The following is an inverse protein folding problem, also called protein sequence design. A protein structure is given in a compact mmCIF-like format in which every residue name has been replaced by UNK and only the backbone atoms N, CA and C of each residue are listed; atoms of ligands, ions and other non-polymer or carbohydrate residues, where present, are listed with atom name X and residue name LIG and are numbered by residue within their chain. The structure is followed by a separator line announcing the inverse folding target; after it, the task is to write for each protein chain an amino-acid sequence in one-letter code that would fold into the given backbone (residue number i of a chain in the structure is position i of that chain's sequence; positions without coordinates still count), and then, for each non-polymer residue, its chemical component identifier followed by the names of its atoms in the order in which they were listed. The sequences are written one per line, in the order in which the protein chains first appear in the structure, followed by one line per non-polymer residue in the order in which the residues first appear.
data_IF_467315174995
#
_entry.id   IF_467315174995
#
_cell.length_a   1.000
_cell.length_b   1.000
_cell.length_c   1.000
_cell.angle_alpha   90.00
_cell.angle_beta   90.00
_cell.angle_gamma   90.00
#
_symmetry.space_group_name_H-M   'P 1'
#
loop_
_entity.id
_entity.type
_entity.pdbx_description
1 polymer ?
#
# COMPACT_ATOMS: atom_id res chain seq x y z
N UNK A 1 7.93 27.81 1.85
CA UNK A 1 8.84 25.83 2.36
C UNK A 1 7.94 24.57 1.62
N UNK A 2 8.81 24.04 1.67
CA UNK A 2 8.56 22.57 0.95
C UNK A 2 7.31 21.91 1.90
N UNK A 3 6.51 21.31 1.37
CA UNK A 3 5.30 20.29 1.90
C UNK A 3 6.08 19.09 2.74
N UNK A 4 5.58 18.78 3.65
CA UNK A 4 5.73 17.69 4.47
C UNK A 4 5.94 16.60 3.79
N UNK A 5 5.62 16.26 2.83
CA UNK A 5 5.63 14.98 1.89
C UNK A 5 6.89 15.35 1.01
N UNK A 6 6.80 16.61 0.47
CA UNK A 6 8.57 16.85 -0.07
C UNK A 6 9.28 16.79 1.09
N UNK A 7 9.46 17.37 1.67
CA UNK A 7 10.25 17.35 2.66
C UNK A 7 10.88 16.16 3.23
N UNK A 8 9.78 14.63 3.52
CA UNK A 8 10.26 13.63 3.97
C UNK A 8 10.98 12.92 2.97
N UNK A 9 10.76 13.21 1.53
CA UNK A 9 11.19 12.85 0.86
C UNK A 9 12.85 13.15 0.54
N UNK A 10 12.68 14.21 0.66
CA UNK A 10 14.45 14.87 0.49
C UNK A 10 14.99 14.49 1.83
N UNK A 11 14.81 14.32 3.12
CA UNK A 11 15.40 14.07 4.36
C UNK A 11 15.43 12.36 4.04
N UNK A 12 14.95 11.15 3.15
CA UNK A 12 15.07 9.67 2.84
C UNK A 12 16.67 9.43 2.27
N UNK A 13 17.29 9.02 2.89
CA UNK A 13 19.03 8.93 1.88
C UNK A 13 18.31 8.03 0.69
N UNK A 14 18.75 8.34 -0.25
CA UNK A 14 18.25 8.49 -1.66
C UNK A 14 18.47 6.30 -2.01
N UNK A 15 19.55 6.24 -1.52
CA UNK A 15 19.71 4.80 -1.52
C UNK A 15 18.62 3.53 -0.76
N UNK A 16 18.19 4.23 -0.01
CA UNK A 16 17.41 3.33 0.63
C UNK A 16 16.12 3.23 0.16
N UNK A 17 15.68 4.71 -0.26
CA UNK A 17 14.65 4.46 -0.98
C UNK A 17 14.68 3.89 -2.49
N UNK A 18 15.46 3.96 -3.22
CA UNK A 18 15.75 3.08 -4.73
C UNK A 18 15.63 1.70 -4.18
N UNK A 19 16.54 0.86 -3.19
CA UNK A 19 16.43 -0.23 -2.58
C UNK A 19 14.92 -1.01 -2.33
N UNK A 20 14.14 -0.16 -2.22
CA UNK A 20 13.25 -0.61 -1.41
C UNK A 20 11.96 -0.49 -2.56
N UNK A 21 12.31 0.11 -3.80
CA UNK A 21 11.25 0.54 -5.33
C UNK A 21 12.29 0.03 -6.18
N UNK A 22 13.15 -0.30 -6.17
CA UNK A 22 13.91 -1.24 -7.24
C UNK A 22 14.61 -2.78 -7.04
N UNK A 23 14.04 -3.01 -6.32
CA UNK A 23 14.50 -5.09 -5.72
C UNK A 23 14.39 -5.85 -6.58
N UNK A 24 14.94 -6.71 -6.68
CA UNK A 24 15.05 -7.71 -7.79
C UNK A 24 14.02 -8.77 -7.75
N UNK A 25 13.43 -8.28 -6.64
CA UNK A 25 11.71 -9.50 -6.62
C UNK A 25 11.10 -8.54 -7.84
N UNK A 26 11.09 -7.60 -8.09
CA UNK A 26 10.08 -6.52 -8.67
C UNK A 26 10.19 -6.93 -10.26
N UNK A 27 12.11 -6.91 -10.66
CA UNK A 27 12.59 -7.22 -12.04
C UNK A 27 12.11 -8.70 -12.51
N UNK A 28 12.05 -9.99 -11.24
CA UNK A 28 11.78 -11.15 -11.47
C UNK A 28 10.54 -10.99 -11.68
N UNK A 29 9.36 -10.65 -11.14
CA UNK A 29 8.04 -10.35 -11.68
C UNK A 29 7.56 -9.81 -12.31
N UNK A 30 8.41 -8.80 -13.15
CA UNK A 30 8.06 -7.72 -14.42
C UNK A 30 8.59 -8.62 -15.59
N UNK A 31 9.52 -10.26 -15.67
CA UNK A 31 9.71 -10.96 -16.44
C UNK A 31 9.64 -12.20 -16.73
N UNK A 32 8.84 -12.64 -15.70
CA UNK A 32 8.09 -13.71 -15.54
C UNK A 32 9.39 -14.82 -15.03
N UNK A 33 10.22 -14.41 -14.59
CA UNK A 33 10.99 -15.16 -13.90
C UNK A 33 11.32 -14.99 -12.53
N UNK A 34 10.32 -14.94 -11.62
CA UNK A 34 10.15 -15.20 -10.28
C UNK A 34 9.29 -16.68 -10.05
N UNK A 35 10.37 -17.16 -9.26
CA UNK A 35 9.89 -18.71 -8.76
C UNK A 35 8.59 -18.32 -7.82
N UNK A 36 7.46 -19.31 -8.31
CA UNK A 36 5.88 -19.84 -7.70
C UNK A 36 6.37 -19.96 -6.33
N UNK A 37 7.25 -20.13 -5.60
CA UNK A 37 7.70 -20.53 -4.44
C UNK A 37 7.40 -19.16 -3.57
N UNK A 38 8.20 -18.42 -4.42
CA UNK A 38 8.63 -16.81 -3.70
C UNK A 38 7.42 -16.01 -4.24
N UNK A 39 6.46 -16.28 -5.09
CA UNK A 39 5.63 -15.63 -5.45
C UNK A 39 4.48 -15.78 -4.34
N UNK A 40 4.01 -16.97 -3.89
CA UNK A 40 3.02 -17.45 -2.98
C UNK A 40 3.75 -16.70 -1.71
N UNK A 41 5.10 -16.79 -1.58
CA UNK A 41 5.23 -16.44 0.05
C UNK A 41 5.41 -14.95 -0.28
N UNK A 42 5.59 -14.18 -0.90
CA UNK A 42 5.40 -12.87 -1.18
C UNK A 42 3.79 -12.57 -0.76
N UNK A 43 2.85 -13.18 -1.48
CA UNK A 43 1.49 -12.72 -1.29
C UNK A 43 0.81 -13.33 -0.30
N UNK A 44 1.13 -14.30 0.26
CA UNK A 44 0.93 -15.37 1.97
C UNK A 44 1.02 -13.53 2.93
N UNK A 45 2.53 -13.94 2.61
CA UNK A 45 2.83 -12.21 3.81
C UNK A 45 2.48 -10.89 3.36
N UNK A 46 2.11 -10.35 2.15
CA UNK A 46 1.63 -9.07 1.77
C UNK A 46 -0.13 -9.36 2.06
N UNK A 47 -0.55 -10.50 1.90
CA UNK A 47 -2.03 -10.50 2.74
C UNK A 47 -2.37 -10.45 4.09
N UNK A 48 -1.41 -10.55 4.86
CA UNK A 48 -1.11 -10.52 6.43
C UNK A 48 -0.62 -9.23 6.99
N UNK A 49 0.23 -8.21 5.70
CA UNK A 49 0.32 -6.67 5.91
C UNK A 49 -1.35 -6.09 5.12
N UNK A 50 -2.05 -6.48 4.71
CA UNK A 50 -3.07 -5.65 4.32
C UNK A 50 -4.30 -6.31 5.23
N UNK A 51 -4.81 -7.28 5.70
CA UNK A 51 -5.02 -7.66 7.07
C UNK A 51 -5.23 -6.95 8.28
N UNK A 52 -3.96 -6.31 8.36
CA UNK A 52 -3.27 -5.61 9.65
C UNK A 52 -3.90 -4.00 9.38
N UNK A 53 -3.30 -3.88 8.06
CA UNK A 53 -3.78 -2.48 7.63
C UNK A 53 -5.49 -1.97 7.71
N UNK A 54 -6.18 -3.09 7.53
CA UNK A 54 -7.55 -2.82 7.91
C UNK A 54 -7.77 -2.40 9.05
N UNK A 55 -7.23 -3.18 10.22
CA UNK A 55 -7.24 -2.59 11.62
C UNK A 55 -6.61 -1.35 11.55
N UNK A 56 -5.09 -1.07 11.28
CA UNK A 56 -4.73 0.62 11.62
C UNK A 56 -5.42 1.50 10.88
N UNK A 57 -6.18 1.45 9.48
CA UNK A 57 -7.15 2.12 9.34
C UNK A 57 -7.93 2.29 10.03
N UNK A 58 -8.97 1.40 11.06
CA UNK A 58 -9.96 1.59 11.88
C UNK A 58 -9.56 2.53 12.74
N UNK A 59 -8.36 2.07 13.19
CA UNK A 59 -7.84 2.89 14.61
C UNK A 59 -7.55 4.49 13.85
N UNK A 60 -7.19 4.58 13.42
CA UNK A 60 -7.21 6.27 12.57
C UNK A 60 -8.66 6.42 12.52
N UNK A 61 -9.61 6.21 11.64
CA UNK A 61 -10.96 6.77 11.97
C UNK A 61 -11.29 6.64 13.66
N UNK A 62 -11.12 5.94 14.21
CA UNK A 62 -11.90 5.50 15.31
C UNK A 62 -11.29 7.05 16.25
N UNK A 63 -10.32 8.33 15.71
CA UNK A 63 -9.15 8.95 16.22
C UNK A 63 -10.10 9.95 15.67
N UNK A 64 -10.44 10.67 14.46
CA UNK A 64 -10.76 11.81 14.14
C UNK A 64 -12.34 11.99 14.46
N UNK A 65 -11.89 13.36 15.01
CA UNK A 65 -12.91 14.26 15.41
C UNK A 65 -13.52 15.09 14.21
N UNK A 66 -14.89 14.40 14.14
CA UNK A 66 -15.72 14.71 13.04
C UNK A 66 -16.18 16.31 13.60
N UNK A 67 -16.35 17.52 12.69
CA UNK A 67 -17.53 18.08 13.34
C UNK A 67 -18.92 17.83 13.14
N UNK A 68 -19.92 18.20 13.87
CA UNK A 68 -21.04 18.52 13.77
C UNK A 68 -21.33 19.87 13.09
N UNK A 69 -20.97 20.54 12.68
CA UNK A 69 -21.50 21.76 11.92
C UNK A 69 -21.95 21.83 10.72
N UNK A 70 -22.87 22.71 10.01
CA UNK A 70 -23.63 22.56 8.92
C UNK A 70 -23.17 22.18 7.60
N UNK A 71 -21.48 23.20 7.67
CA UNK A 71 -20.57 22.99 6.92
C UNK A 71 -19.05 21.22 7.04
N UNK A 72 -19.69 20.60 7.69
CA UNK A 72 -18.88 19.59 7.81
C UNK A 72 -18.52 18.81 7.14
N UNK A 73 -19.05 18.64 5.84
CA UNK A 73 -18.29 18.12 4.82
C UNK A 73 -17.19 18.84 4.02
N UNK A 74 -16.90 20.21 4.19
CA UNK A 74 -15.90 20.50 3.78
C UNK A 74 -14.88 20.84 4.97
N UNK A 75 -15.08 20.32 5.98
CA UNK A 75 -13.65 20.21 6.82
C UNK A 75 -12.76 18.85 6.29
N UNK A 76 -11.33 19.43 6.88
CA UNK A 76 -10.18 18.76 6.38
C UNK A 76 -10.52 16.98 7.25
N UNK A 77 -11.23 16.82 8.84
CA UNK A 77 -11.19 16.16 9.41
C UNK A 77 -12.35 15.30 8.17
N UNK A 78 -13.44 15.42 7.89
CA UNK A 78 -14.57 14.95 7.39
C UNK A 78 -14.16 14.09 5.83
N UNK A 79 -12.97 15.06 5.19
CA UNK A 79 -12.11 14.17 4.27
C UNK A 79 -10.76 13.41 4.25
N UNK A 80 -10.67 13.47 5.28
CA UNK A 80 -9.72 12.21 6.07
C UNK A 80 -10.82 11.14 6.15
N UNK A 81 -11.59 10.91 6.79
CA UNK A 81 -13.06 10.04 6.80
C UNK A 81 -12.82 9.34 6.12
N UNK A 82 -13.30 10.54 5.07
CA UNK A 82 -13.92 9.79 3.28
C UNK A 82 -12.92 9.19 2.80
N UNK A 83 -11.51 9.49 2.97
CA UNK A 83 -9.80 8.68 2.30
C UNK A 83 -10.14 7.56 3.21
N UNK A 84 -9.94 7.47 4.52
CA UNK A 84 -9.86 6.14 5.21
C UNK A 84 -11.08 4.80 5.29
N UNK A 85 -12.19 5.44 4.43
CA UNK A 85 -13.13 4.72 4.37
C UNK A 85 -12.64 4.55 2.92
N UNK A 86 -12.52 5.11 1.96
CA UNK A 86 -11.82 4.69 0.38
C UNK A 86 -10.68 3.65 1.12
N UNK A 87 -9.95 3.87 1.39
CA UNK A 87 -8.82 2.86 1.48
C UNK A 87 -9.00 1.48 2.61
N UNK A 88 -10.39 1.38 3.35
CA UNK A 88 -10.90 0.32 3.49
C UNK A 88 -11.38 -0.65 2.67
N UNK A 89 -12.09 0.32 1.63
CA UNK A 89 -12.75 -0.26 0.75
C UNK A 89 -11.76 -0.64 -0.26
N UNK A 90 -10.42 -0.42 -0.44
CA UNK A 90 -9.65 -0.77 -1.63
C UNK A 90 -8.91 -2.02 -0.99
N UNK A 91 -8.46 -1.86 -0.16
CA UNK A 91 -8.03 -3.25 0.56
C UNK A 91 -8.43 -4.30 0.53
N UNK A 92 -9.86 -4.12 0.82
CA UNK A 92 -11.32 -5.11 0.70
C UNK A 92 -10.99 -5.96 -0.77
N UNK A 93 -11.13 -4.89 -1.95
CA UNK A 93 -10.86 -5.56 -3.19
C UNK A 93 -9.74 -6.27 -3.08
N UNK A 94 -8.60 -5.32 -2.51
CA UNK A 94 -7.30 -6.27 -2.94
C UNK A 94 -7.24 -7.71 -1.87
N UNK A 95 -7.92 -7.74 -1.06
CA UNK A 95 -7.64 -8.91 -0.40
C UNK A 95 -8.38 -9.86 -1.41
N UNK A 96 -9.76 -9.80 -1.63
CA UNK A 96 -10.31 -10.55 -2.54
C UNK A 96 -9.58 -10.64 -3.74
N UNK A 97 -9.17 -9.95 -4.50
CA UNK A 97 -8.17 -10.24 -5.49
C UNK A 97 -6.89 -11.18 -5.20
N UNK A 98 -6.50 -10.94 -3.82
CA UNK A 98 -4.86 -11.83 -3.76
C UNK A 98 -5.84 -13.61 -3.73
N UNK A 99 -7.13 -13.62 -3.06
CA UNK A 99 -7.44 -15.01 -2.91
C UNK A 99 -8.27 -15.53 -3.99
N UNK A 100 -9.05 -14.39 -4.75
CA UNK A 100 -9.28 -14.80 -5.84
C UNK A 100 -8.31 -16.05 -6.89
N UNK A 101 -7.46 -14.63 -7.41
CA UNK A 101 -6.04 -15.40 -7.49
C UNK A 101 -5.76 -16.25 -7.74
N UNK A 102 -5.01 -16.70 -6.08
CA UNK A 102 -4.92 -17.84 -5.64
C UNK A 102 -5.84 -19.18 -5.48
N UNK A 103 -7.15 -18.77 -5.38
CA UNK A 103 -7.67 -19.87 -5.82
C UNK A 103 -8.13 -20.28 -7.37
N UNK A 104 -7.89 -19.36 -8.63
CA UNK A 104 -8.09 -19.77 -10.04
C UNK A 104 -6.88 -20.37 -10.19
N UNK A 105 -5.89 -20.31 -9.51
CA UNK A 105 -4.49 -20.95 -9.93
C UNK A 105 -4.07 -21.80 -9.26
N UNK A 106 -5.02 -22.46 -7.76
CA UNK A 106 -5.28 -23.48 -7.08
C UNK A 106 -4.24 -23.73 -5.97
N UNK A 107 -3.74 -22.20 -5.73
CA UNK A 107 -3.20 -22.21 -4.69
C UNK A 107 -3.41 -21.67 -3.50
N UNK A 108 -4.49 -21.15 -3.18
CA UNK A 108 -5.36 -20.43 -2.15
C UNK A 108 -4.40 -20.73 -0.49
N UNK A 109 -4.72 -22.24 -0.36
CA UNK A 109 -3.91 -23.05 0.81
C UNK A 109 -2.44 -22.37 1.42
N UNK A 110 -2.29 -22.08 -0.19
CA UNK A 110 -0.31 -21.59 0.37
C UNK A 110 -0.74 -20.44 0.71
N UNK A 111 -1.09 -19.57 0.65
CA UNK A 111 -0.90 -17.97 1.13
C UNK A 111 -2.21 -17.70 2.10
N UNK A 112 -3.42 -18.83 2.60
CA UNK A 112 -4.29 -18.77 4.32
C UNK A 112 -3.26 -19.02 5.22
N UNK A 113 -3.25 -18.31 6.44
CA UNK A 113 -2.82 -18.63 7.65
C UNK A 113 -1.36 -18.73 7.84
N UNK A 114 -0.44 -18.13 7.32
CA UNK A 114 1.10 -18.38 7.63
C UNK A 114 1.60 -17.79 8.49
N UNK A 115 2.69 -17.94 9.40
CA UNK A 115 3.33 -17.20 10.20
C UNK A 115 3.47 -15.64 9.48
N UNK A 116 3.78 -15.19 10.29
CA UNK A 116 4.35 -13.49 9.58
C UNK A 116 6.01 -13.85 9.81
N UNK A 117 6.09 -13.22 8.55
CA UNK A 117 7.78 -12.87 8.31
C UNK A 117 8.10 -11.81 9.44
N UNK A 118 9.14 -11.62 10.27
CA UNK A 118 9.85 -10.38 10.56
C UNK A 118 9.88 -9.72 10.20
N UNK A 119 9.80 -9.07 8.85
CA UNK A 119 9.28 -8.13 8.12
C UNK A 119 7.63 -7.59 8.07
N UNK A 120 7.01 -8.79 7.82
CA UNK A 120 5.74 -8.63 8.29
C UNK A 120 5.22 -8.12 9.08
N UNK A 121 6.06 -8.62 10.67
CA UNK A 121 5.53 -8.16 12.00
C UNK A 121 6.06 -6.52 12.20
N UNK A 122 7.10 -6.54 11.86
CA UNK A 122 7.92 -5.12 11.51
C UNK A 122 6.70 -4.28 11.04
N UNK A 123 6.29 -3.97 10.31
CA UNK A 123 5.14 -3.45 9.51
C UNK A 123 4.00 -3.49 10.33
N UNK A 124 3.62 -4.52 10.79
CA UNK A 124 2.67 -4.84 12.22
C UNK A 124 2.64 -3.73 13.25
N UNK A 125 3.60 -3.86 13.96
CA UNK A 125 4.46 -2.92 14.76
C UNK A 125 4.33 -1.60 14.27
N UNK A 126 4.85 -1.59 13.42
CA UNK A 126 4.84 0.05 12.77
C UNK A 126 3.49 0.40 12.94
N UNK A 127 2.49 -0.15 12.41
CA UNK A 127 0.93 -0.04 12.42
C UNK A 127 0.16 0.44 13.82
N UNK A 128 0.43 -0.62 15.03
CA UNK A 128 0.50 -0.35 16.09
C UNK A 128 1.22 0.99 16.83
N UNK A 129 2.56 1.02 16.62
CA UNK A 129 3.02 2.40 17.04
C UNK A 129 2.42 3.60 16.70
N UNK A 130 2.28 3.52 15.36
CA UNK A 130 1.42 4.70 14.54
C UNK A 130 0.11 5.53 15.15
N UNK A 131 -0.51 4.33 16.08
CA UNK A 131 -1.72 4.54 16.04
C UNK A 131 -1.72 4.54 17.92
N UNK A 132 -0.79 4.23 17.95
CA UNK A 132 -0.39 4.40 19.71
C UNK A 132 -1.12 5.64 20.57
N UNK A 133 -2.19 5.14 21.78
CA UNK A 133 -2.84 6.42 22.20
C UNK A 133 -1.66 8.01 22.82
N UNK A 134 -1.88 9.27 22.39
CA UNK A 134 -0.96 10.31 22.23
C UNK A 134 -0.23 10.86 21.26
N UNK A 135 -0.66 9.33 20.26
CA UNK A 135 0.18 10.01 18.46
C UNK A 135 -0.70 11.22 17.95
N UNK A 136 -0.31 11.70 17.19
CA UNK A 136 -0.97 12.67 16.54
C UNK A 136 -1.74 11.62 15.06
N UNK A 137 -2.55 11.87 14.65
CA UNK A 137 -2.94 11.18 13.49
C UNK A 137 -2.63 11.44 12.25
N UNK A 138 -1.84 12.68 12.22
CA UNK A 138 -1.20 13.13 11.46
C UNK A 138 0.12 12.00 10.80
N UNK A 139 0.73 11.36 12.43
CA UNK A 139 1.71 10.40 12.05
C UNK A 139 1.22 9.47 11.39
N UNK A 140 0.00 8.67 11.92
CA UNK A 140 -0.73 7.31 10.97
C UNK A 140 -0.70 7.89 9.54
N UNK A 141 -1.63 9.02 9.03
CA UNK A 141 -1.59 9.80 7.54
C UNK A 141 -0.13 9.62 6.78
N UNK A 142 1.25 9.61 7.58
CA UNK A 142 2.41 9.82 6.93
C UNK A 142 3.23 8.27 6.98
N UNK A 143 2.70 7.64 7.87
CA UNK A 143 2.76 6.37 7.35
C UNK A 143 1.94 5.39 6.12
N UNK A 144 0.63 5.93 5.81
CA UNK A 144 -0.61 5.45 4.86
C UNK A 144 0.15 5.69 3.63
N UNK A 145 0.73 6.87 3.46
CA UNK A 145 0.79 7.33 2.23
C UNK A 145 2.21 6.95 2.15
N UNK A 146 3.32 7.36 2.91
CA UNK A 146 4.71 6.68 2.80
C UNK A 146 4.91 5.05 2.28
N UNK A 147 4.22 3.93 2.78
CA UNK A 147 3.63 3.00 2.10
C UNK A 147 3.17 2.85 0.95
N UNK A 148 2.19 3.74 0.91
CA UNK A 148 1.27 3.40 -0.43
C UNK A 148 2.55 3.86 -1.73
N UNK A 149 3.02 5.51 -1.77
CA UNK A 149 3.94 5.99 -2.46
C UNK A 149 5.11 5.16 -2.65
N UNK A 150 5.56 4.50 -1.62
CA UNK A 150 6.47 3.05 -2.11
C UNK A 150 6.29 1.92 -2.46
N UNK A 151 4.87 1.63 -2.76
CA UNK A 151 4.44 0.38 -3.33
C UNK A 151 4.18 0.60 -4.84
N UNK A 152 3.38 2.32 -4.80
CA UNK A 152 3.14 2.62 -6.45
C UNK A 152 5.19 3.03 -6.74
N UNK A 153 6.19 3.39 -6.25
CA UNK A 153 7.02 3.12 -7.08
C UNK A 153 7.93 2.09 -7.67
N UNK A 154 7.31 0.99 -6.67
CA UNK A 154 7.59 -0.33 -6.82
C UNK A 154 7.49 -0.89 -7.96
N UNK A 155 5.70 -0.86 -7.90
CA UNK A 155 5.36 -1.35 -8.80
C UNK A 155 5.57 -0.75 -10.48
N UNK A 156 5.35 0.62 -10.56
CA UNK A 156 5.79 1.17 -11.46
C UNK A 156 7.16 0.49 -12.12
N UNK A 157 8.42 0.36 -11.60
CA UNK A 157 9.54 0.00 -11.83
C UNK A 157 9.12 -1.46 -12.52
N UNK A 158 8.32 -2.16 -11.62
CA UNK A 158 8.21 -3.15 -12.59
C UNK A 158 7.07 -3.33 -13.78
N UNK A 159 6.33 -2.51 -13.87
CA UNK A 159 5.64 -2.17 -15.43
C UNK A 159 6.61 -1.39 -16.09
N UNK A 160 7.57 -0.77 -16.30
CA UNK A 160 8.65 -0.25 -16.84
C UNK A 160 9.29 -1.53 -17.15
N UNK A 161 9.77 -2.38 -16.63
CA UNK A 161 10.63 -3.59 -17.37
C UNK A 161 9.61 -4.79 -17.61
N UNK A 162 8.40 -5.00 -17.53
CA UNK A 162 7.62 -6.01 -18.42
C UNK A 162 7.71 -6.16 -19.95
N UNK A 163 8.46 -7.33 -20.11
CA UNK A 163 9.05 -8.08 -21.15
C UNK A 163 8.18 -8.25 -22.08
N UNK A 164 7.88 -7.36 -22.96
CA UNK A 164 7.55 -7.01 -24.18
C UNK A 164 7.63 -8.23 -25.01
N UNK A 165 8.50 -9.70 -25.17
CA UNK A 165 8.75 -10.58 -26.02
C UNK A 165 7.68 -11.56 -25.57
N UNK A 166 7.10 -11.24 -24.33
CA UNK A 166 6.57 -12.78 -23.56
C UNK A 166 4.98 -12.11 -24.18
N UNK A 167 4.40 -13.33 -24.99
CA UNK A 167 2.70 -13.07 -25.53
C UNK A 167 2.13 -13.12 -24.38
N UNK A 168 1.00 -12.75 -24.56
CA UNK A 168 -0.02 -12.04 -23.73
C UNK A 168 -0.69 -13.34 -22.52
N UNK A 169 -0.39 -14.71 -23.78
CA UNK A 169 -0.90 -15.86 -23.15
C UNK A 169 0.45 -16.51 -21.70
N UNK A 170 1.05 -16.19 -22.13
CA UNK A 170 2.21 -16.92 -21.39
C UNK A 170 2.66 -15.86 -20.27
N UNK A 171 2.32 -14.94 -20.31
CA UNK A 171 2.10 -14.02 -18.71
C UNK A 171 1.94 -14.36 -17.69
N UNK A 172 2.78 -14.36 -16.43
CA UNK A 172 2.31 -14.53 -15.63
C UNK A 172 1.22 -13.90 -14.68
N UNK A 173 0.73 -14.59 -13.49
CA UNK A 173 -0.42 -13.85 -12.43
C UNK A 173 0.53 -12.05 -12.21
N UNK A 174 1.41 -12.18 -11.99
CA UNK A 174 2.42 -10.71 -11.81
C UNK A 174 1.95 -9.99 -12.88
N UNK A 175 1.84 -10.24 -13.92
CA UNK A 175 2.11 -9.38 -15.25
C UNK A 175 0.82 -9.48 -15.75
N UNK A 176 -0.39 -10.38 -15.52
CA UNK A 176 -1.57 -10.07 -16.20
C UNK A 176 -2.18 -9.48 -14.53
N UNK A 177 -2.35 -9.47 -13.38
CA UNK A 177 -2.98 -9.07 -12.12
C UNK A 177 -2.63 -7.95 -11.87
N UNK A 178 -1.51 -8.38 -11.19
CA UNK A 178 -0.96 -7.64 -9.63
C UNK A 178 0.14 -6.06 -9.81
N UNK A 179 0.60 -6.49 -10.93
CA UNK A 179 1.70 -5.38 -11.36
C UNK A 179 0.63 -4.26 -11.76
N UNK A 180 -0.45 -4.55 -13.17
CA UNK A 180 -1.01 -3.54 -13.43
C UNK A 180 -2.11 -2.66 -12.69
N UNK A 181 -2.45 -3.90 -11.35
CA UNK A 181 -3.44 -3.06 -10.30
C UNK A 181 -2.90 -1.67 -9.24
N UNK A 182 -1.55 -2.11 -9.09
CA UNK A 182 -0.80 -1.23 -8.23
C UNK A 182 -0.08 -0.06 -9.10
N UNK A 183 0.26 -0.33 -10.50
CA UNK A 183 0.53 0.28 -11.54
C UNK A 183 -0.17 1.40 -12.02
N UNK A 184 -1.28 1.36 -12.01
CA UNK A 184 -2.12 1.99 -12.60
C UNK A 184 -2.53 3.47 -12.06
N UNK A 185 -3.19 4.46 -12.70
CA UNK A 185 -3.18 5.94 -13.06
C UNK A 185 -4.40 6.05 -12.02
N UNK A 186 -5.53 4.99 -11.66
CA UNK A 186 -6.05 5.09 -10.56
C UNK A 186 -5.73 4.87 -9.18
N UNK A 187 -4.62 4.39 -9.17
CA UNK A 187 -3.79 4.12 -7.56
C UNK A 187 -2.74 5.16 -7.32
N UNK A 188 -2.41 5.51 -8.70
CA UNK A 188 -1.40 6.43 -8.17
C UNK A 188 -2.07 8.09 -8.00
N UNK A 189 -3.48 8.23 -8.39
CA UNK A 189 -4.45 9.06 -7.84
C UNK A 189 -4.93 9.00 -6.48
N UNK A 190 -4.98 7.68 -5.84
CA UNK A 190 -5.20 7.05 -4.46
C UNK A 190 -4.47 7.72 -3.91
N UNK A 191 -2.97 7.53 -3.77
CA UNK A 191 -1.49 7.96 -3.25
C UNK A 191 -1.48 9.29 -2.87
N UNK A 192 -1.74 10.15 -4.34
CA UNK A 192 -1.74 11.22 -4.80
C UNK A 192 -3.28 12.30 -3.50
N UNK A 193 -4.40 11.69 -3.45
CA UNK A 193 -5.13 12.48 -2.61
C UNK A 193 -4.93 12.24 -1.09
N UNK A 194 -4.06 10.97 -0.48
CA UNK A 194 -3.37 10.82 0.59
C UNK A 194 -2.48 12.09 0.97
N UNK A 195 -1.45 11.89 -0.35
CA UNK A 195 -0.16 12.85 0.13
C UNK A 195 -0.98 14.44 0.01
N UNK A 196 -1.93 14.98 -0.54
CA UNK A 196 -2.64 16.15 -0.40
C UNK A 196 -3.34 16.21 1.26
N UNK A 197 -3.83 15.15 1.76
CA UNK A 197 -4.31 15.57 3.18
C UNK A 197 -3.14 15.50 3.77
N UNK A 198 -2.18 14.54 3.85
CA UNK A 198 -0.75 14.93 4.79
C UNK A 198 -0.21 16.27 4.73
N UNK A 199 -0.05 16.77 3.70
CA UNK A 199 0.59 18.16 3.44
C UNK A 199 -0.52 19.35 4.03
N UNK A 200 -1.58 18.87 3.92
CA UNK A 200 -2.95 19.90 4.27
C UNK A 200 -2.49 19.95 6.27
N UNK A 201 -2.72 19.01 6.38
CA UNK A 201 -3.00 18.37 7.81
C UNK A 201 -1.16 19.25 8.78
N UNK A 202 -0.19 19.15 7.98
CA UNK A 202 0.82 19.35 8.35
C UNK A 202 0.71 20.89 8.40
N UNK A 203 -0.31 21.46 8.43
CA UNK A 203 0.03 23.27 8.31
C UNK A 203 -0.66 23.72 9.38
N UNK A 204 -1.65 22.57 10.33
CA UNK A 204 -2.45 23.12 11.52
C UNK A 204 -1.58 22.56 13.08
#
# INVERSE_FOLDING_TARGET
MPSLTAHLLQEVEEPLLTAATTNPFLAAAATATLPLTQLRDWLAQDRLYALSYVNFIGDLLARLRLPSSVDRVASLQWRIADQLIDCLTNIRRELALFEDTAAAEGWLEDICDPRPAQATRCYQDLFAGATSMGRPVLVGLVILWASEECYLRAWRFASSHIDSSIAEADRDVMQRVFIPNWSSEEFAKFVGNIRALVDELSKI
#
